data_IF_355152183912
#
_entry.id   IF_355152183912
#
_cell.length_a   1.000
_cell.length_b   1.000
_cell.length_c   1.000
_cell.angle_alpha   90.00
_cell.angle_beta   90.00
_cell.angle_gamma   90.00
#
_symmetry.space_group_name_H-M   'P 1'
#
loop_
_entity.id
_entity.type
_entity.pdbx_description
1 polymer ?
#
# COMPACT_ATOMS: atom_id res chain seq x y z
N UNK A 1 -0.61 19.52 35.43
CA UNK A 1 -1.10 21.16 35.40
C UNK A 1 -1.30 21.40 33.80
N UNK A 2 -2.90 21.79 33.92
CA UNK A 2 -3.51 21.97 32.23
C UNK A 2 -3.94 23.90 33.50
N UNK A 3 -3.33 24.60 32.82
CA UNK A 3 -3.72 25.68 33.73
C UNK A 3 -5.23 25.88 33.01
N UNK A 4 -6.23 26.69 33.75
CA UNK A 4 -7.40 26.89 33.23
C UNK A 4 -7.43 28.32 32.17
N UNK A 5 -6.78 28.30 31.19
CA UNK A 5 -7.23 29.05 29.82
C UNK A 5 -6.53 29.44 29.20
N UNK A 6 -4.97 28.58 28.71
CA UNK A 6 -4.18 28.12 28.18
C UNK A 6 -4.45 27.09 26.57
N UNK A 7 -5.82 26.21 26.92
CA UNK A 7 -6.62 25.76 26.16
C UNK A 7 -6.10 25.97 24.11
N UNK A 8 -5.24 25.88 23.50
CA UNK A 8 -5.82 26.21 22.19
C UNK A 8 -6.99 25.02 21.71
N UNK A 9 -7.50 24.47 22.60
CA UNK A 9 -8.89 23.93 21.97
C UNK A 9 -10.09 23.61 22.78
N UNK A 10 -11.19 23.70 23.43
CA UNK A 10 -12.06 23.38 24.04
C UNK A 10 -12.92 22.58 23.31
N UNK A 11 -13.00 21.92 24.15
CA UNK A 11 -13.73 20.26 23.92
C UNK A 11 -15.15 20.68 24.11
N UNK A 12 -16.32 20.00 23.68
CA UNK A 12 -17.66 19.84 23.91
C UNK A 12 -17.84 19.24 24.99
N UNK A 13 -18.82 19.48 25.95
CA UNK A 13 -18.89 18.91 27.19
C UNK A 13 -19.10 17.71 27.03
N UNK A 14 -19.95 17.05 25.97
CA UNK A 14 -20.22 15.37 25.66
C UNK A 14 -19.26 14.63 25.25
N UNK A 15 -18.13 15.64 24.24
CA UNK A 15 -17.00 15.19 23.75
C UNK A 15 -15.96 15.09 24.85
N UNK A 16 -15.79 16.00 25.59
CA UNK A 16 -15.32 15.62 26.58
C UNK A 16 -15.40 14.44 27.75
N UNK A 17 -16.89 14.32 28.13
CA UNK A 17 -16.90 13.11 28.59
C UNK A 17 -16.91 12.14 27.98
N UNK A 18 -16.92 11.71 27.11
CA UNK A 18 -16.17 10.37 26.09
C UNK A 18 -15.04 10.15 26.16
N UNK A 19 -14.39 11.37 26.20
CA UNK A 19 -13.06 11.03 25.97
C UNK A 19 -11.99 11.21 27.99
N UNK A 20 -12.80 11.27 28.78
CA UNK A 20 -12.18 11.04 29.99
C UNK A 20 -12.93 9.77 30.21
N UNK A 21 -14.00 9.56 30.07
CA UNK A 21 -14.36 7.64 30.06
C UNK A 21 -12.97 6.64 29.44
N UNK A 22 -12.56 7.35 28.36
CA UNK A 22 -11.12 6.75 27.88
C UNK A 22 -10.41 6.47 28.83
N UNK A 23 -10.01 8.12 29.37
CA UNK A 23 -8.85 8.13 30.33
C UNK A 23 -8.71 7.16 31.80
N UNK A 24 -10.35 6.93 32.20
CA UNK A 24 -10.56 6.02 33.25
C UNK A 24 -9.95 5.25 32.96
N UNK A 25 -10.39 4.43 31.77
CA UNK A 25 -9.99 2.79 30.87
C UNK A 25 -8.35 2.44 31.60
N UNK A 26 -7.57 3.86 31.22
CA UNK A 26 -6.02 3.29 31.39
C UNK A 26 -5.43 3.52 32.90
N UNK A 27 -5.87 3.50 33.65
CA UNK A 27 -5.15 2.85 34.92
C UNK A 27 -5.46 1.49 35.49
N UNK A 28 -5.02 0.87 34.23
CA UNK A 28 -4.74 -0.45 34.32
C UNK A 28 -3.33 -0.97 34.20
N UNK A 29 -2.89 -1.30 34.77
CA UNK A 29 -0.99 -1.57 34.66
C UNK A 29 -0.47 -1.85 33.55
N UNK A 30 -1.73 -2.85 32.88
CA UNK A 30 -1.50 -3.42 31.72
C UNK A 30 -1.11 -2.64 30.47
N UNK A 31 -1.56 -1.14 30.60
CA UNK A 31 -2.08 -0.27 29.52
C UNK A 31 -1.32 1.04 30.37
N UNK A 32 -0.86 1.27 31.35
CA UNK A 32 0.20 2.42 32.09
C UNK A 32 1.30 1.75 31.37
N UNK A 33 1.84 0.14 31.40
CA UNK A 33 3.46 0.22 31.08
C UNK A 33 3.83 0.06 29.17
N UNK A 34 2.23 0.52 28.59
CA UNK A 34 2.68 1.18 27.24
C UNK A 34 2.30 2.33 26.61
N UNK A 35 2.59 3.36 27.95
CA UNK A 35 2.26 4.85 27.57
C UNK A 35 3.95 5.26 27.94
N UNK A 36 4.29 5.96 26.51
CA UNK A 36 5.51 6.55 26.43
C UNK A 36 5.45 8.09 25.98
N UNK A 37 6.42 8.77 25.80
CA UNK A 37 6.91 9.74 25.75
C UNK A 37 7.87 10.01 24.88
N UNK A 38 8.13 10.49 23.69
CA UNK A 38 9.13 10.71 23.04
C UNK A 38 9.32 12.34 22.36
N UNK A 39 11.35 12.13 22.59
CA UNK A 39 11.86 13.35 22.15
C UNK A 39 11.94 13.23 20.15
N UNK A 40 12.16 14.21 19.92
CA UNK A 40 12.88 14.73 18.43
C UNK A 40 13.86 14.30 18.56
N UNK A 41 14.37 14.43 17.50
CA UNK A 41 16.25 14.18 17.54
C UNK A 41 17.14 15.45 17.98
N UNK A 42 16.48 16.83 17.72
CA UNK A 42 17.17 17.85 18.31
C UNK A 42 16.41 17.86 19.86
N UNK A 43 16.17 17.41 20.52
CA UNK A 43 15.10 17.29 21.59
C UNK A 43 14.91 18.87 22.30
N UNK A 44 14.44 19.74 21.22
CA UNK A 44 13.23 20.68 20.78
C UNK A 44 12.18 20.75 21.28
N UNK A 45 11.29 18.97 21.19
CA UNK A 45 10.19 18.79 20.37
C UNK A 45 9.77 17.56 21.62
N UNK A 46 8.82 17.42 22.33
CA UNK A 46 8.23 16.54 23.27
C UNK A 46 6.87 15.92 22.68
N UNK A 47 6.37 14.68 22.58
CA UNK A 47 5.05 14.32 22.08
C UNK A 47 4.92 13.48 22.86
N UNK A 48 3.75 13.75 23.45
CA UNK A 48 3.12 12.98 24.03
C UNK A 48 1.44 12.54 23.93
N UNK A 49 0.99 11.57 24.12
CA UNK A 49 -0.71 11.33 24.14
C UNK A 49 -1.44 11.92 25.10
N UNK A 50 -2.64 12.75 24.64
CA UNK A 50 -3.45 13.28 25.90
C UNK A 50 -4.58 13.08 25.00
N UNK A 51 -5.97 13.54 26.31
CA UNK A 51 -7.15 13.47 26.24
C UNK A 51 -7.80 13.91 24.77
N UNK A 52 -6.78 15.01 23.92
CA UNK A 52 -7.58 15.46 22.61
C UNK A 52 -7.02 15.02 21.86
N UNK A 53 -5.60 14.12 21.84
CA UNK A 53 -4.94 13.75 20.77
C UNK A 53 -3.32 13.68 21.27
N UNK A 54 -2.28 13.44 20.46
CA UNK A 54 -0.81 13.54 20.61
C UNK A 54 -0.81 14.76 20.56
N UNK A 55 0.03 15.72 21.53
CA UNK A 55 0.53 17.15 22.16
C UNK A 55 1.84 16.76 21.24
N UNK A 56 2.30 18.21 20.89
CA UNK A 56 3.99 18.02 20.32
C UNK A 56 4.21 19.49 20.98
N UNK A 57 4.90 19.92 22.32
CA UNK A 57 5.47 20.75 22.89
C UNK A 57 6.60 20.76 22.39
N UNK A 58 6.74 22.50 22.54
CA UNK A 58 8.14 22.99 21.82
C UNK A 58 8.93 23.19 23.73
N UNK A 59 9.87 22.46 23.77
CA UNK A 59 10.38 22.64 25.35
C UNK A 59 11.12 23.80 25.65
N UNK A 60 11.73 24.47 24.93
CA UNK A 60 11.91 25.96 24.90
C UNK A 60 11.13 27.59 25.36
N UNK A 61 10.06 26.98 24.63
CA UNK A 61 8.26 27.78 24.62
C UNK A 61 7.65 27.39 25.76
N UNK A 62 7.91 25.91 25.63
CA UNK A 62 6.86 25.46 26.93
C UNK A 62 5.52 25.58 26.25
N UNK A 63 5.24 25.61 24.89
CA UNK A 63 3.86 25.96 24.19
C UNK A 63 3.69 24.64 23.16
N UNK A 64 2.45 24.31 23.11
CA UNK A 64 1.77 23.26 22.06
C UNK A 64 2.45 23.74 20.91
N UNK A 65 2.93 23.53 19.89
CA UNK A 65 2.76 23.66 18.45
C UNK A 65 2.00 23.08 17.41
N UNK A 66 1.40 21.79 17.62
CA UNK A 66 0.64 20.88 17.19
C UNK A 66 0.36 19.86 17.99
N UNK A 67 -1.35 19.17 17.71
CA UNK A 67 -2.04 18.62 18.33
C UNK A 67 -2.20 17.48 16.78
N UNK A 68 -2.06 16.05 16.62
CA UNK A 68 -2.09 15.20 15.97
C UNK A 68 -3.65 14.61 16.35
N UNK A 69 -4.25 14.01 15.31
CA UNK A 69 -5.63 13.03 15.45
C UNK A 69 -6.83 13.43 16.48
N UNK A 70 -6.44 15.02 16.58
CA UNK A 70 -7.54 15.77 17.50
C UNK A 70 -9.22 15.59 16.68
N UNK A 71 -9.56 14.55 15.34
CA UNK A 71 -10.89 14.65 14.91
C UNK A 71 -11.28 13.49 15.22
N UNK A 72 -10.51 12.67 16.15
CA UNK A 72 -10.96 11.40 16.33
C UNK A 72 -10.80 11.08 17.71
N UNK A 73 -11.60 10.57 18.93
CA UNK A 73 -11.91 10.34 19.93
C UNK A 73 -10.94 9.15 20.36
N UNK A 74 -9.53 9.52 20.10
CA UNK A 74 -8.33 8.52 20.11
C UNK A 74 -7.52 8.64 21.84
N UNK A 75 -6.70 8.06 21.84
CA UNK A 75 -6.07 8.17 23.47
C UNK A 75 -4.76 7.78 22.96
N UNK A 76 -3.73 8.10 22.16
CA UNK A 76 -2.50 7.59 22.13
C UNK A 76 -1.70 6.17 23.09
N UNK A 77 -1.28 5.72 22.96
CA UNK A 77 -0.34 4.66 24.11
C UNK A 77 1.15 4.84 23.56
N UNK A 78 1.54 4.13 22.97
CA UNK A 78 2.73 4.17 22.65
C UNK A 78 3.19 4.99 21.21
N UNK A 79 4.32 5.79 21.09
CA UNK A 79 4.46 6.87 20.19
C UNK A 79 5.83 6.42 19.85
N UNK A 80 5.77 6.44 17.73
CA UNK A 80 7.71 6.59 17.48
C UNK A 80 7.48 7.30 16.73
N UNK A 81 8.54 8.09 16.41
CA UNK A 81 8.94 9.04 15.27
C UNK A 81 9.68 8.36 13.99
N UNK A 82 9.70 8.89 13.46
CA UNK A 82 10.70 8.22 12.21
C UNK A 82 11.09 9.93 11.91
N UNK A 83 12.50 10.08 11.61
CA UNK A 83 12.53 11.38 10.85
C UNK A 83 13.12 11.89 9.56
N UNK A 84 12.64 10.76 8.73
CA UNK A 84 13.00 10.75 7.86
C UNK A 84 14.79 10.05 7.74
N UNK A 85 14.63 9.34 6.30
CA UNK A 85 16.29 9.08 6.18
C UNK A 85 16.99 10.47 4.55
N UNK A 86 17.93 11.11 4.46
CA UNK A 86 17.93 12.04 3.64
C UNK A 86 18.47 10.76 2.48
N UNK A 87 17.81 10.87 1.39
CA UNK A 87 18.06 10.30 0.22
C UNK A 87 19.42 10.29 -0.15
N UNK A 88 20.26 8.67 -0.48
CA UNK A 88 21.58 8.75 -0.68
C UNK A 88 21.60 9.59 -2.07
N UNK A 89 22.42 10.46 -1.67
CA UNK A 89 22.96 11.42 -2.73
C UNK A 89 24.35 10.66 -3.72
N UNK A 90 23.90 10.36 -4.62
CA UNK A 90 25.38 10.49 -5.86
C UNK A 90 26.18 11.50 -5.45
N UNK A 91 27.41 11.25 -6.03
CA UNK A 91 28.68 12.34 -5.88
C UNK A 91 28.21 13.89 -6.21
N UNK A 92 28.32 14.19 -5.31
CA UNK A 92 28.18 16.21 -5.72
C UNK A 92 29.10 16.87 -5.33
N UNK A 93 29.81 17.32 -6.08
CA UNK A 93 30.94 18.25 -6.53
C UNK A 93 30.45 19.70 -5.60
N UNK A 94 31.35 20.57 -5.17
CA UNK A 94 31.69 21.13 -4.07
C UNK A 94 30.56 22.45 -4.95
N UNK A 95 30.32 22.86 -6.14
CA UNK A 95 29.95 23.35 -6.89
C UNK A 95 28.56 23.65 -6.74
N UNK A 96 28.19 22.20 -7.20
CA UNK A 96 26.65 21.98 -7.01
C UNK A 96 25.88 22.28 -5.35
N UNK A 97 26.82 21.68 -4.04
CA UNK A 97 26.06 21.93 -3.15
C UNK A 97 25.96 23.68 -2.69
N UNK A 98 26.61 24.42 -3.25
CA UNK A 98 26.61 25.94 -3.28
C UNK A 98 25.65 26.54 -3.97
N UNK A 99 24.89 26.09 -4.66
CA UNK A 99 24.06 26.52 -5.77
C UNK A 99 22.24 25.79 -5.07
N UNK A 100 21.44 26.71 -5.23
CA UNK A 100 20.65 26.98 -4.67
C UNK A 100 19.21 26.21 -5.49
N UNK A 101 19.81 24.79 -5.88
CA UNK A 101 19.03 24.29 -7.18
C UNK A 101 18.39 23.20 -6.48
N UNK A 102 16.82 23.44 -6.64
CA UNK A 102 15.18 23.07 -6.02
C UNK A 102 15.31 21.36 -6.04
N UNK A 103 15.89 20.72 -7.10
CA UNK A 103 16.10 19.38 -6.63
C UNK A 103 16.75 19.03 -6.03
N UNK A 104 18.21 19.43 -5.39
CA UNK A 104 18.80 19.36 -4.30
C UNK A 104 18.01 19.53 -2.90
N UNK A 105 17.16 20.06 -2.98
CA UNK A 105 16.51 20.31 -1.65
C UNK A 105 15.58 19.30 -1.87
N UNK A 106 14.73 19.34 -2.67
CA UNK A 106 13.78 18.31 -2.63
C UNK A 106 14.67 16.87 -2.21
N UNK A 107 15.40 16.93 -2.63
CA UNK A 107 16.33 15.35 -2.32
C UNK A 107 17.10 15.65 -0.69
N UNK A 108 16.98 16.76 0.00
CA UNK A 108 17.08 16.95 1.44
C UNK A 108 15.88 17.27 2.35
N UNK A 109 14.60 17.24 1.29
CA UNK A 109 13.06 16.92 2.21
C UNK A 109 13.69 15.61 2.93
N UNK A 110 13.64 15.42 4.09
CA UNK A 110 12.80 14.42 4.92
C UNK A 110 11.61 14.20 5.18
N UNK A 111 11.17 13.11 4.61
CA UNK A 111 9.62 12.59 5.38
C UNK A 111 8.96 12.11 6.66
N UNK A 112 9.03 12.85 7.35
CA UNK A 112 9.20 12.69 8.98
C UNK A 112 7.82 12.01 9.13
N UNK A 113 7.77 10.70 9.98
CA UNK A 113 6.41 10.41 9.63
C UNK A 113 6.16 9.81 11.61
N UNK A 114 5.07 10.71 12.24
CA UNK A 114 4.62 9.80 13.69
C UNK A 114 3.99 8.78 13.45
N UNK A 115 4.30 7.60 14.37
CA UNK A 115 2.95 6.50 14.57
C UNK A 115 2.94 6.32 16.33
N UNK A 116 2.00 6.25 16.03
CA UNK A 116 0.92 5.68 17.65
C UNK A 116 0.24 4.51 17.54
N UNK A 117 -0.07 3.91 18.57
CA UNK A 117 -1.70 3.13 18.35
C UNK A 117 -2.26 3.42 19.59
N UNK A 118 -3.46 3.40 19.61
CA UNK A 118 -4.79 3.75 20.44
C UNK A 118 -5.22 3.18 21.19
N UNK A 119 -5.55 3.32 22.54
CA UNK A 119 -6.19 2.51 23.92
C UNK A 119 -7.70 1.92 23.07
N UNK A 120 -7.84 0.87 23.28
CA UNK A 120 -8.95 -0.01 22.94
C UNK A 120 -9.43 0.02 21.34
N UNK A 121 -8.73 0.54 20.41
CA UNK A 121 -8.82 0.83 19.49
C UNK A 121 -7.58 -0.43 18.43
N UNK A 122 -7.99 -0.81 17.86
CA UNK A 122 -7.50 -1.93 17.03
C UNK A 122 -7.35 -1.32 15.05
N UNK A 123 -6.32 -0.56 15.89
CA UNK A 123 -5.88 0.72 14.67
C UNK A 123 -4.22 1.21 15.31
N UNK A 124 -3.49 1.39 14.14
CA UNK A 124 -2.49 2.42 14.03
C UNK A 124 -2.77 3.46 12.99
N UNK A 125 -1.95 4.73 13.52
CA UNK A 125 -1.95 5.74 13.34
C UNK A 125 -0.99 6.16 12.82
N UNK A 126 -0.53 6.76 11.70
CA UNK A 126 0.52 7.20 10.86
C UNK A 126 -0.08 8.81 10.54
N UNK A 127 1.09 9.65 11.06
CA UNK A 127 0.96 11.22 10.71
C UNK A 127 1.84 11.71 9.91
N UNK A 128 1.69 12.55 8.59
CA UNK A 128 2.82 12.62 7.89
C UNK A 128 2.68 14.38 7.65
N UNK A 129 3.23 14.39 7.13
CA UNK A 129 3.40 16.14 6.83
C UNK A 129 2.28 16.78 5.62
N UNK A 130 1.31 15.98 5.18
CA UNK A 130 0.15 16.40 4.41
C UNK A 130 -0.61 16.62 5.13
N UNK A 131 -1.46 18.13 4.83
CA UNK A 131 -2.39 18.51 5.59
C UNK A 131 -3.52 18.74 5.21
N UNK A 132 -3.83 18.33 3.68
CA UNK A 132 -5.17 18.02 2.83
C UNK A 132 -5.18 16.52 2.29
N UNK A 133 -5.43 15.84 3.57
CA UNK A 133 -5.89 14.27 3.23
C UNK A 133 -7.35 14.02 3.04
N UNK A 134 -8.16 13.79 2.14
CA UNK A 134 -9.74 13.54 2.03
C UNK A 134 -10.16 12.38 3.41
N UNK A 135 -10.94 12.71 3.83
CA UNK A 135 -11.07 11.31 4.76
C UNK A 135 -11.92 9.99 4.05
N UNK A 136 -12.28 10.46 2.67
CA UNK A 136 -12.16 9.21 1.72
C UNK A 136 -10.97 8.25 1.75
N UNK A 137 -10.13 9.21 1.75
CA UNK A 137 -8.62 8.72 1.12
C UNK A 137 -7.89 8.06 2.26
N UNK A 138 -8.38 8.57 3.45
CA UNK A 138 -7.82 8.00 4.90
C UNK A 138 -7.45 6.85 4.62
N UNK A 139 -6.48 5.94 4.54
CA UNK A 139 -6.26 4.51 4.12
C UNK A 139 -6.40 4.06 5.49
N UNK A 140 -8.00 3.80 5.83
CA UNK A 140 -8.48 2.98 7.04
C UNK A 140 -8.56 1.53 6.62
N UNK A 141 -7.29 1.10 7.03
CA UNK A 141 -7.48 -0.64 7.12
C UNK A 141 -8.32 -0.81 8.27
N UNK A 142 -9.29 -0.99 8.49
CA UNK A 142 -10.47 -1.07 9.45
C UNK A 142 -10.26 -2.63 9.98
N UNK A 143 -10.14 -3.41 9.63
CA UNK A 143 -9.67 -5.04 9.58
C UNK A 143 -9.75 -5.26 10.62
N UNK A 144 -10.51 -6.51 11.60
CA UNK A 144 -10.27 -6.49 13.53
C UNK A 144 -9.02 -7.38 12.93
N UNK A 145 -8.05 -7.20 14.14
CA UNK A 145 -7.07 -8.12 14.02
C UNK A 145 -7.75 -9.66 14.13
N UNK A 146 -7.43 -10.26 13.35
CA UNK A 146 -8.11 -11.65 13.56
C UNK A 146 -7.11 -12.77 14.24
N UNK A 147 -7.67 -12.63 15.34
CA UNK A 147 -7.06 -13.67 16.54
C UNK A 147 -7.04 -13.01 17.98
N UNK A 148 -8.77 -12.72 18.21
CA UNK A 148 -9.01 -12.89 19.98
C UNK A 148 -10.52 -13.47 19.96
N UNK A 149 -10.91 -14.46 19.75
CA UNK A 149 -12.02 -15.05 20.19
C UNK A 149 -12.38 -16.30 18.66
N UNK A 150 -11.89 -17.38 19.38
CA UNK A 150 -12.65 -19.18 18.80
C UNK A 150 -13.77 -18.44 19.64
N UNK A 151 -15.15 -18.51 18.58
CA UNK A 151 -16.22 -19.39 18.55
C UNK A 151 -16.70 -19.31 17.91
N UNK A 152 -17.41 -20.57 16.80
CA UNK A 152 -17.81 -20.76 15.99
C UNK A 152 -19.22 -20.64 15.38
N UNK A 153 -19.38 -20.46 13.77
CA UNK A 153 -20.85 -20.33 13.57
C UNK A 153 -21.31 -19.18 12.86
N UNK A 154 -21.31 -18.93 11.78
CA UNK A 154 -22.43 -18.24 10.91
C UNK A 154 -22.10 -16.84 10.84
N UNK A 155 -20.95 -16.47 10.18
CA UNK A 155 -20.98 -15.28 9.19
C UNK A 155 -21.10 -15.20 8.12
N UNK A 156 -21.81 -14.99 7.17
CA UNK A 156 -21.40 -15.35 5.65
C UNK A 156 -20.70 -14.56 5.27
N UNK A 157 -19.74 -14.84 4.48
CA UNK A 157 -19.18 -14.42 3.59
C UNK A 157 -19.35 -13.14 3.27
N UNK A 158 -18.49 -11.86 3.85
CA UNK A 158 -18.60 -10.71 3.40
C UNK A 158 -16.94 -10.62 2.60
N UNK A 159 -16.97 -9.67 1.62
CA UNK A 159 -16.59 -9.63 0.07
C UNK A 159 -14.92 -9.13 0.90
N UNK A 160 -14.25 -10.17 0.91
CA UNK A 160 -12.40 -10.14 0.71
C UNK A 160 -12.21 -8.77 -0.58
N UNK A 161 -11.27 -7.90 0.24
CA UNK A 161 -11.33 -6.35 -0.27
C UNK A 161 -10.98 -6.84 -2.05
N UNK A 162 -12.20 -6.86 -3.00
CA UNK A 162 -11.59 -6.80 -4.11
C UNK A 162 -11.98 -5.41 -4.68
N UNK A 163 -10.40 -5.35 -5.41
CA UNK A 163 -10.41 -4.35 -6.51
C UNK A 163 -11.24 -5.09 -7.58
N UNK A 164 -11.74 -3.94 -8.67
CA UNK A 164 -12.80 -4.90 -9.35
C UNK A 164 -12.31 -4.42 -10.59
N UNK A 165 -11.44 -3.65 -10.78
CA UNK A 165 -10.46 -2.82 -11.74
C UNK A 165 -9.10 -2.69 -11.58
N UNK A 166 -7.72 -2.38 -11.99
CA UNK A 166 -6.55 -2.11 -11.69
C UNK A 166 -6.08 -1.33 -13.12
N UNK A 167 -4.98 -0.63 -12.92
CA UNK A 167 -4.57 0.72 -13.49
C UNK A 167 -2.91 -0.27 -14.01
N UNK A 168 -2.54 -0.72 -15.00
CA UNK A 168 -1.26 -0.83 -15.23
C UNK A 168 -0.22 0.58 -15.48
N UNK A 169 0.37 1.44 -14.76
CA UNK A 169 1.16 2.35 -15.42
C UNK A 169 2.37 1.92 -15.73
N UNK A 170 2.48 1.65 -17.23
CA UNK A 170 3.52 0.73 -18.00
C UNK A 170 4.79 2.17 -18.27
N UNK A 171 5.92 2.37 -18.80
CA UNK A 171 6.70 2.95 -19.49
C UNK A 171 5.74 3.79 -20.96
N UNK A 172 5.15 2.55 -21.34
CA UNK A 172 4.61 2.89 -22.52
C UNK A 172 3.09 3.76 -22.47
N UNK A 173 2.87 3.64 -21.28
CA UNK A 173 1.12 4.32 -21.04
C UNK A 173 0.34 3.56 -20.09
N UNK A 174 -0.35 3.81 -19.95
CA UNK A 174 -1.72 3.11 -19.06
C UNK A 174 -2.47 2.11 -19.81
N UNK A 175 -2.25 0.60 -18.90
CA UNK A 175 -3.57 -0.36 -19.20
C UNK A 175 -4.51 -0.62 -18.20
N UNK A 176 -5.79 -0.47 -18.28
CA UNK A 176 -7.27 -0.81 -17.61
C UNK A 176 -7.79 -2.16 -17.81
N UNK A 177 -7.30 -2.86 -16.48
CA UNK A 177 -8.01 -4.10 -16.34
C UNK A 177 -8.89 -4.44 -15.39
N UNK A 178 -10.10 -5.23 -15.60
CA UNK A 178 -11.04 -5.52 -15.42
C UNK A 178 -10.75 -6.97 -14.78
N UNK A 179 -11.19 -7.03 -13.08
CA UNK A 179 -10.95 -8.14 -12.77
C UNK A 179 -11.88 -9.20 -12.00
N UNK A 180 -11.66 -10.02 -12.52
CA UNK A 180 -13.04 -11.23 -12.07
C UNK A 180 -13.07 -12.04 -11.04
N UNK A 181 -12.84 -11.27 -9.96
CA UNK A 181 -13.22 -12.08 -8.22
C UNK A 181 -14.18 -13.46 -8.31
N UNK A 182 -15.37 -13.24 -9.03
CA UNK A 182 -16.33 -14.38 -9.15
C UNK A 182 -15.61 -15.83 -9.50
N UNK A 183 -15.02 -15.67 -10.34
CA UNK A 183 -14.21 -16.56 -10.80
C UNK A 183 -12.88 -17.22 -10.61
N UNK A 184 -12.09 -16.33 -10.02
CA UNK A 184 -10.82 -16.34 -9.68
C UNK A 184 -10.60 -15.86 -8.22
N UNK A 185 -10.97 -16.04 -7.18
CA UNK A 185 -11.43 -15.41 -6.01
C UNK A 185 -9.71 -15.28 -5.18
N UNK A 186 -9.05 -16.38 -5.49
CA UNK A 186 -7.51 -16.77 -4.39
C UNK A 186 -6.36 -15.62 -5.26
N UNK A 187 -6.78 -16.01 -6.91
CA UNK A 187 -5.79 -15.05 -7.86
C UNK A 187 -5.94 -13.61 -7.65
N UNK A 188 -7.51 -13.17 -8.28
CA UNK A 188 -7.68 -11.91 -7.69
C UNK A 188 -6.86 -11.12 -6.55
N UNK A 189 -7.18 -11.80 -5.37
CA UNK A 189 -6.80 -11.61 -3.88
C UNK A 189 -4.99 -11.36 -4.08
N UNK A 190 -4.61 -12.11 -4.67
CA UNK A 190 -2.85 -11.96 -4.69
C UNK A 190 -2.63 -10.98 -5.53
N UNK A 191 -3.19 -10.80 -6.94
CA UNK A 191 -2.92 -9.88 -7.68
C UNK A 191 -3.25 -8.49 -6.95
N UNK A 192 -4.32 -8.33 -6.68
CA UNK A 192 -4.70 -7.08 -5.66
C UNK A 192 -3.43 -6.22 -4.40
N UNK A 193 -3.63 -7.49 -3.81
CA UNK A 193 -2.56 -7.41 -2.77
C UNK A 193 -1.25 -7.10 -3.57
N UNK A 194 -0.69 -7.92 -3.94
CA UNK A 194 0.99 -7.14 -4.84
C UNK A 194 1.01 -6.41 -5.37
N UNK A 195 0.04 -5.96 -5.75
CA UNK A 195 0.01 -4.70 -6.57
C UNK A 195 -0.26 -3.02 -5.50
N UNK A 196 -1.20 -3.62 -4.20
CA UNK A 196 -1.04 -2.65 -3.31
C UNK A 196 0.20 -1.80 -2.41
N UNK A 197 0.70 -3.43 -2.09
CA UNK A 197 2.33 -3.55 -1.38
C UNK A 197 3.25 -3.19 -2.67
N UNK A 198 3.15 -2.62 -3.84
CA UNK A 198 4.22 -1.96 -4.59
C UNK A 198 5.18 -3.11 -5.25
N UNK A 199 4.65 -4.06 -5.04
CA UNK A 199 5.26 -5.76 -5.22
C UNK A 199 6.05 -5.82 -6.83
N UNK A 200 4.76 -5.34 -7.88
CA UNK A 200 5.13 -5.21 -9.41
C UNK A 200 5.90 -3.62 -9.64
N UNK A 201 6.12 -3.08 -8.68
CA UNK A 201 6.76 -1.56 -9.11
C UNK A 201 8.08 -1.28 -9.77
N UNK A 202 8.37 -0.89 -10.66
CA UNK A 202 9.69 -1.34 -11.37
C UNK A 202 9.55 -2.95 -12.39
N UNK A 203 8.79 -3.76 -12.00
CA UNK A 203 8.83 -5.25 -12.61
C UNK A 203 9.25 -4.64 -14.26
N UNK A 204 9.28 -5.56 -14.63
CA UNK A 204 9.53 -6.02 -16.17
C UNK A 204 8.67 -6.57 -17.12
N UNK A 205 8.49 -6.54 -18.27
CA UNK A 205 7.88 -7.29 -19.06
C UNK A 205 9.07 -8.45 -19.75
N UNK A 206 9.69 -9.13 -18.94
CA UNK A 206 10.94 -10.13 -19.38
C UNK A 206 10.31 -10.93 -20.54
N UNK A 207 9.45 -11.19 -21.03
CA UNK A 207 8.85 -12.29 -22.30
C UNK A 207 7.54 -11.29 -23.27
N UNK A 208 8.09 -11.38 -24.35
CA UNK A 208 7.26 -10.46 -25.02
C UNK A 208 7.00 -11.25 -26.08
N UNK A 209 5.99 -11.79 -26.66
CA UNK A 209 5.60 -12.61 -27.77
C UNK A 209 4.63 -12.34 -28.72
N UNK A 210 4.80 -11.57 -30.26
CA UNK A 210 4.46 -11.14 -30.72
C UNK A 210 2.75 -12.38 -31.13
N UNK A 211 1.79 -11.86 -31.31
CA UNK A 211 0.58 -12.85 -31.70
C UNK A 211 0.18 -13.92 -30.49
N UNK A 212 0.77 -14.01 -29.41
CA UNK A 212 0.54 -14.38 -28.41
C UNK A 212 0.13 -14.09 -27.12
N UNK A 213 0.95 -13.24 -26.78
CA UNK A 213 0.96 -12.39 -25.19
C UNK A 213 2.13 -11.85 -24.30
N UNK A 214 1.76 -10.98 -23.68
CA UNK A 214 3.15 -9.74 -23.13
C UNK A 214 2.95 -10.63 -21.46
N UNK A 215 3.87 -11.20 -21.05
CA UNK A 215 4.31 -11.41 -19.82
C UNK A 215 5.18 -10.65 -18.78
N UNK A 216 5.00 -10.64 -17.56
CA UNK A 216 5.49 -9.22 -16.54
C UNK A 216 4.99 -10.20 -15.15
N UNK A 217 5.70 -8.94 -13.79
CA UNK A 217 5.31 -9.36 -12.31
C UNK A 217 6.67 -10.87 -11.66
N UNK A 218 7.66 -10.74 -12.53
CA UNK A 218 8.62 -11.45 -12.00
C UNK A 218 9.51 -10.23 -11.27
N UNK A 219 9.87 -10.16 -9.86
CA UNK A 219 11.09 -9.45 -9.40
C UNK A 219 12.19 -9.20 -10.39
N UNK A 220 12.66 -10.62 -10.65
CA UNK A 220 14.24 -11.07 -11.02
C UNK A 220 14.48 -10.52 -12.79
N UNK A 221 13.36 -10.75 -13.28
CA UNK A 221 12.87 -10.18 -14.74
C UNK A 221 13.63 -11.51 -15.24
N UNK A 222 13.55 -12.79 -15.36
CA UNK A 222 14.32 -13.40 -15.90
C UNK A 222 13.31 -14.97 -16.26
N UNK A 223 12.25 -14.69 -15.56
CA UNK A 223 10.95 -15.92 -15.90
C UNK A 223 10.62 -16.91 -14.73
N UNK A 224 12.32 -16.86 -13.66
CA UNK A 224 11.95 -18.02 -12.43
C UNK A 224 11.90 -17.66 -11.39
N UNK A 225 11.31 -16.32 -10.99
CA UNK A 225 11.55 -16.11 -9.83
C UNK A 225 9.62 -15.59 -9.59
N UNK A 226 9.18 -14.59 -8.32
CA UNK A 226 8.13 -14.26 -7.90
C UNK A 226 7.45 -15.33 -7.05
N UNK A 227 6.58 -14.91 -6.37
CA UNK A 227 5.85 -15.51 -5.54
C UNK A 227 4.52 -14.68 -5.03
N UNK A 228 3.71 -16.02 -4.04
CA UNK A 228 2.72 -15.56 -4.21
C UNK A 228 2.70 -14.88 -2.77
N UNK A 229 1.65 -13.79 -2.66
CA UNK A 229 1.16 -13.08 -1.00
C UNK A 229 1.33 -14.29 0.23
N UNK A 230 1.34 -15.47 -0.08
CA UNK A 230 1.58 -16.72 1.01
C UNK A 230 3.11 -17.23 1.26
N UNK A 231 3.89 -16.41 0.52
CA UNK A 231 5.12 -16.75 0.43
C UNK A 231 5.38 -18.60 -0.37
N UNK A 232 4.62 -18.91 -0.90
CA UNK A 232 5.02 -20.10 -1.86
C UNK A 232 4.03 -20.00 -3.47
N UNK A 233 3.84 -20.90 -3.84
CA UNK A 233 2.91 -21.65 -4.78
C UNK A 233 1.19 -21.62 -4.36
N UNK A 234 0.62 -21.39 -5.16
CA UNK A 234 -0.95 -21.39 -4.89
C UNK A 234 -1.92 -22.24 -6.03
N UNK A 235 -3.01 -22.65 -5.91
CA UNK A 235 -3.65 -23.17 -6.75
C UNK A 235 -3.90 -22.65 -8.43
N UNK A 236 -4.72 -23.61 -9.04
CA UNK A 236 -5.49 -22.94 -10.38
C UNK A 236 -6.53 -23.09 -9.58
N UNK A 237 -7.14 -21.75 -9.92
CA UNK A 237 -8.71 -21.86 -10.52
C UNK A 237 -9.37 -21.65 -11.66
N UNK A 238 -9.60 -22.73 -11.97
CA UNK A 238 -10.50 -23.04 -13.55
C UNK A 238 -11.97 -22.16 -12.96
N UNK A 239 -12.54 -21.53 -14.82
CA UNK A 239 -13.90 -21.38 -14.34
C UNK A 239 -14.53 -21.40 -15.75
N UNK A 240 -16.03 -20.92 -15.78
CA UNK A 240 -16.26 -21.03 -17.14
C UNK A 240 -15.67 -20.12 -18.32
N UNK A 241 -14.80 -18.93 -17.75
CA UNK A 241 -14.08 -18.29 -18.41
C UNK A 241 -12.97 -18.83 -19.42
N UNK A 242 -12.90 -18.48 -20.75
CA UNK A 242 -12.03 -19.49 -21.28
C UNK A 242 -11.12 -18.01 -21.94
N UNK A 243 -9.83 -18.52 -22.98
CA UNK A 243 -9.13 -17.68 -23.93
C UNK A 243 -9.38 -17.49 -25.59
N UNK A 244 -10.94 -17.29 -25.37
CA UNK A 244 -11.84 -16.78 -26.67
C UNK A 244 -11.36 -15.52 -27.31
N UNK A 245 -11.07 -14.57 -26.31
CA UNK A 245 -11.24 -13.54 -26.76
C UNK A 245 -9.40 -12.97 -26.79
N UNK A 246 -9.12 -12.01 -27.12
CA UNK A 246 -7.47 -11.38 -27.03
C UNK A 246 -7.80 -10.56 -25.53
N UNK A 247 -6.76 -9.80 -25.33
CA UNK A 247 -6.81 -9.46 -24.27
C UNK A 247 -7.16 -9.61 -22.51
N UNK A 248 -6.79 -11.32 -22.68
CA UNK A 248 -7.30 -12.24 -21.22
C UNK A 248 -6.23 -11.83 -20.46
N UNK A 249 -6.30 -11.67 -19.46
CA UNK A 249 -5.08 -11.35 -18.43
C UNK A 249 -5.44 -12.58 -17.46
N UNK A 250 -4.27 -13.76 -17.46
CA UNK A 250 -3.88 -15.49 -16.71
C UNK A 250 -3.04 -15.13 -16.28
N UNK A 251 -2.95 -16.03 -15.33
CA UNK A 251 -1.40 -16.43 -14.12
C UNK A 251 -0.65 -17.30 -15.09
N UNK A 252 0.55 -16.90 -15.17
CA UNK A 252 1.84 -17.65 -15.30
C UNK A 252 2.01 -18.92 -14.51
N UNK A 253 2.36 -19.70 -15.02
CA UNK A 253 2.71 -20.99 -14.08
C UNK A 253 3.60 -21.96 -14.82
N UNK A 254 4.29 -22.91 -13.91
CA UNK A 254 5.39 -23.59 -14.44
C UNK A 254 4.96 -25.50 -14.45
N UNK A 255 3.18 -25.28 -14.02
CA UNK A 255 2.90 -26.54 -13.70
C UNK A 255 1.13 -26.60 -13.64
N UNK A 256 0.19 -27.60 -12.95
CA UNK A 256 -0.39 -27.32 -12.08
C UNK A 256 -0.64 -26.88 -10.66
N UNK A 257 -1.25 -25.85 -10.57
CA UNK A 257 -1.18 -25.33 -8.77
C UNK A 257 0.23 -24.70 -8.49
N UNK A 258 1.03 -24.24 -9.59
CA UNK A 258 2.55 -23.69 -9.65
C UNK A 258 1.96 -21.93 -10.13
N UNK A 259 1.04 -21.40 -9.22
CA UNK A 259 0.58 -20.20 -9.26
C UNK A 259 1.79 -19.41 -8.27
N UNK A 260 2.71 -18.71 -8.96
CA UNK A 260 3.24 -17.69 -7.94
C UNK A 260 2.72 -15.44 -8.30
N UNK A 261 3.34 -15.17 -8.94
CA UNK A 261 3.31 -13.65 -8.80
C UNK A 261 3.05 -12.96 -10.31
N UNK A 262 3.85 -13.88 -11.56
CA UNK A 262 3.90 -14.13 -12.50
C UNK A 262 2.56 -14.05 -13.24
N UNK A 263 2.05 -13.13 -14.32
CA UNK A 263 1.06 -12.83 -15.20
C UNK A 263 1.61 -12.53 -16.30
N UNK A 264 0.27 -12.69 -17.45
CA UNK A 264 0.25 -12.33 -18.83
C UNK A 264 -0.93 -12.03 -19.10
N UNK A 265 -0.75 -11.07 -20.27
CA UNK A 265 -1.94 -10.71 -21.28
C UNK A 265 -1.95 -11.04 -22.45
N UNK A 266 -2.74 -11.74 -23.52
CA UNK A 266 -2.60 -12.34 -24.55
C UNK A 266 -3.69 -11.85 -25.40
N UNK A 267 -2.63 -11.21 -26.59
CA UNK A 267 -2.79 -10.72 -27.40
C UNK A 267 -3.64 -10.90 -28.68
N UNK A 268 -3.77 -12.20 -29.32
CA UNK A 268 -4.63 -13.42 -29.65
C UNK A 268 -5.49 -14.21 -29.09
N UNK A 269 -6.36 -15.15 -29.35
CA UNK A 269 -7.14 -15.99 -29.07
C UNK A 269 -6.28 -17.46 -28.91
N UNK A 270 -5.84 -17.63 -27.75
CA UNK A 270 -5.25 -19.13 -27.27
C UNK A 270 -5.93 -19.94 -26.14
N UNK A 271 -6.84 -20.72 -27.42
CA UNK A 271 -7.67 -21.82 -26.37
C UNK A 271 -6.90 -23.02 -25.54
N UNK A 272 -5.81 -22.90 -26.46
CA UNK A 272 -4.96 -24.42 -25.50
C UNK A 272 -4.31 -24.39 -24.35
N UNK A 273 -4.58 -22.96 -23.73
CA UNK A 273 -4.14 -22.61 -22.43
C UNK A 273 -5.50 -22.80 -21.43
N UNK A 274 -6.49 -22.88 -22.33
CA UNK A 274 -7.80 -23.05 -21.55
C UNK A 274 -7.85 -24.04 -20.23
N UNK A 275 -7.92 -24.32 -19.56
CA UNK A 275 -7.53 -25.41 -18.20
C UNK A 275 -5.93 -25.88 -18.01
N UNK A 276 -5.44 -24.68 -18.44
CA UNK A 276 -3.79 -24.33 -18.11
C UNK A 276 -3.54 -23.72 -16.96
N UNK A 277 -4.17 -22.10 -17.25
CA UNK A 277 -3.50 -21.09 -16.81
C UNK A 277 -5.11 -20.58 -16.17
N UNK A 278 -4.84 -19.84 -15.18
CA UNK A 278 -6.36 -19.78 -14.03
C UNK A 278 -6.57 -17.81 -15.27
N UNK A 279 -7.55 -18.22 -15.72
CA UNK A 279 -7.95 -16.21 -15.87
C UNK A 279 -8.51 -15.69 -14.91
N UNK A 280 -8.18 -14.73 -14.60
CA UNK A 280 -8.59 -13.96 -13.39
C UNK A 280 -8.57 -12.39 -13.82
N UNK A 281 -8.88 -11.83 -15.19
CA UNK A 281 -9.35 -10.22 -15.63
C UNK A 281 -9.37 -10.70 -16.90
N UNK A 282 -9.43 -9.06 -17.72
CA UNK A 282 -9.25 -8.75 -19.39
C UNK A 282 -8.62 -7.46 -19.08
N UNK A 283 -8.60 -7.18 -20.08
CA UNK A 283 -7.89 -5.75 -20.53
C UNK A 283 -9.45 -5.01 -20.98
N UNK A 284 -9.69 -3.43 -20.85
CA UNK A 284 -10.63 -3.20 -21.10
C UNK A 284 -10.28 -1.50 -21.28
N UNK A 285 -9.39 -0.51 -20.96
CA UNK A 285 -8.84 -0.14 -21.71
C UNK A 285 -7.12 0.24 -22.37
N UNK A 286 -6.71 0.92 -22.73
CA UNK A 286 -5.32 0.63 -22.86
C UNK A 286 -5.15 -0.33 -23.97
N UNK A 287 -5.59 -0.77 -25.12
CA UNK A 287 -5.07 -1.93 -25.93
C UNK A 287 -4.10 -1.48 -26.62
N UNK A 288 -4.12 -0.21 -27.25
CA UNK A 288 -3.06 0.57 -28.62
C UNK A 288 -1.98 0.25 -27.59
N UNK A 289 -1.88 0.30 -26.29
CA UNK A 289 -0.38 0.39 -25.10
C UNK A 289 -0.05 -1.06 -25.15
N UNK A 290 -1.04 -2.43 -25.47
CA UNK A 290 -0.88 -3.87 -25.30
C UNK A 290 -0.31 -4.30 -26.69
N UNK A 291 -0.88 -3.19 -27.57
CA UNK A 291 -0.11 -3.46 -29.34
C UNK A 291 0.79 -3.35 -29.35
N UNK A 292 1.30 -1.73 -28.49
CA UNK A 292 2.83 -1.20 -28.85
C UNK A 292 3.54 -2.08 -27.41
N UNK A 293 3.75 -2.78 -26.58
CA UNK A 293 4.50 -3.48 -25.73
C UNK A 293 4.27 -4.89 -26.94
N UNK A 294 3.38 -5.38 -27.39
CA UNK A 294 4.06 -6.61 -28.13
C UNK A 294 4.97 -6.13 -29.34
N UNK A 295 4.40 -5.17 -29.91
CA UNK A 295 5.51 -4.67 -31.13
C UNK A 295 7.36 -4.45 -30.85
N UNK A 296 7.64 -4.27 -30.00
CA UNK A 296 9.10 -3.93 -29.11
C UNK A 296 9.61 -4.75 -29.78
N UNK A 297 11.08 -4.50 -30.11
CA UNK A 297 11.87 -5.57 -30.67
C UNK A 297 12.81 -6.28 -29.54
N UNK A 298 12.70 -7.45 -29.67
CA UNK A 298 12.48 -8.60 -28.55
C UNK A 298 14.12 -9.11 -29.20
N UNK A 299 15.20 -9.62 -28.51
CA UNK A 299 16.04 -11.06 -28.45
C UNK A 299 15.37 -12.13 -27.29
N UNK A 300 15.22 -13.61 -28.17
CA UNK A 300 15.04 -14.67 -27.24
C UNK A 300 13.69 -13.98 -26.94
N UNK A 301 12.52 -13.59 -27.07
CA UNK A 301 11.58 -13.38 -26.41
C UNK A 301 11.62 -12.22 -25.31
N UNK A 302 12.66 -11.73 -25.20
CA UNK A 302 12.79 -10.21 -23.93
C UNK A 302 12.94 -8.74 -24.57
N UNK A 303 12.50 -7.89 -24.34
CA UNK A 303 12.66 -7.02 -25.21
C UNK A 303 13.68 -6.04 -25.13
N UNK A 304 14.41 -5.71 -26.12
CA UNK A 304 15.68 -5.16 -26.28
C UNK A 304 16.01 -4.29 -25.29
N UNK A 305 14.67 -2.93 -25.47
CA UNK A 305 14.51 -2.46 -24.67
C UNK A 305 13.49 -2.33 -23.25
N UNK A 306 13.83 -2.53 -21.95
CA UNK A 306 12.99 -2.74 -20.67
C UNK A 306 11.90 -1.57 -20.98
N UNK A 307 11.03 -2.76 -21.17
CA UNK A 307 9.49 -1.55 -20.99
C UNK A 307 9.08 -2.16 -19.26
N UNK A 308 8.84 -1.41 -18.56
CA UNK A 308 8.13 -1.32 -17.54
C UNK A 308 7.10 -1.19 -17.00
N UNK A 309 6.25 -1.74 -15.77
CA UNK A 309 5.46 -1.50 -14.82
C UNK A 309 6.00 -0.29 -13.65
N UNK A 310 5.39 0.79 -14.26
CA UNK A 310 6.22 1.70 -13.08
C UNK A 310 5.55 1.63 -11.63
N UNK A 311 3.71 1.14 -11.81
CA UNK A 311 2.80 1.24 -10.39
C UNK A 311 1.52 0.81 -10.87
N UNK A 312 0.92 0.09 -10.00
CA UNK A 312 -0.74 -0.81 -10.08
C UNK A 312 -1.31 0.31 -9.34
N UNK A 313 -2.55 0.71 -10.24
CA UNK A 313 -3.35 1.31 -9.30
C UNK A 313 -4.57 0.64 -8.94
N UNK A 314 -5.26 0.10 -7.75
CA UNK A 314 -6.54 -0.86 -7.69
C UNK A 314 -7.72 -0.04 -7.73
N UNK A 315 -8.53 -0.01 -8.00
CA UNK A 315 -9.63 0.44 -8.07
C UNK A 315 -11.05 -0.02 -7.73
#
# INVERSE_FOLDING_TARGET
MQQAGTALYKLEEIEFGRRIAIEKGLENPATMTKINVVFDESGHFVMYGSIIGIKCINTFTNRVVRVYGKDEPFRALNLAIYQGQPQKKGVVTVSMAASANPLLQEAEERDPMLVSTGFAKLRFYLFTNETEVSKSSRDVQNEKPVGAREDAAAAAAKPTATGTTAVLHTTLGDIHLRLFPSAAPKTVENFVTHSRNGYYNNTIFHRVIRKFMIQAGDPLGDGTGGESIWGGEFEDEFSTLRHDKPYTLSMANAGPNTNGSQFFITTEKTPWLDGKHTIFGRAVKGLDVVHKIENVKTYKEKPEEDVKIVSISIT
#
